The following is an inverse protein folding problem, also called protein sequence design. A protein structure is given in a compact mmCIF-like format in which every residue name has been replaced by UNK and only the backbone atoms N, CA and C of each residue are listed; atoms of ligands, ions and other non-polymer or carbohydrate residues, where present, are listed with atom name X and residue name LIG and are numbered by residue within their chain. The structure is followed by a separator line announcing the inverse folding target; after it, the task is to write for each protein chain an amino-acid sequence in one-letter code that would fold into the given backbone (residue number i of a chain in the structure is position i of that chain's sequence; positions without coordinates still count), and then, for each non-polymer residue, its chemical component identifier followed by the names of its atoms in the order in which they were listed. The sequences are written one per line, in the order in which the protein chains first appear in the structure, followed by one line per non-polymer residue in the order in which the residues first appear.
data_IF_949047846847
#
_entry.id   IF_949047846847
#
_cell.length_a   1.000
_cell.length_b   1.000
_cell.length_c   1.000
_cell.angle_alpha   90.00
_cell.angle_beta   90.00
_cell.angle_gamma   90.00
#
_symmetry.space_group_name_H-M   'P 1'
#
loop_
_entity.id
_entity.type
_entity.pdbx_description
1 polymer ?
#
# COMPACT_ATOMS: atom_id res chain seq x y z
N UNK A 1 -1.53 -15.37 -16.58
CA UNK A 1 -0.98 -15.44 -18.26
C UNK A 1 -1.45 -13.96 -18.58
N UNK A 2 -1.64 -12.95 -18.09
CA UNK A 2 -2.30 -12.15 -18.43
C UNK A 2 -1.25 -10.80 -19.06
N UNK A 3 0.14 -10.46 -18.68
CA UNK A 3 0.68 -9.11 -18.78
C UNK A 3 2.51 -10.03 -19.40
N UNK A 4 2.27 -9.19 -20.59
CA UNK A 4 3.80 -9.25 -21.57
C UNK A 4 4.77 -8.30 -20.93
N UNK A 5 4.41 -6.72 -20.49
CA UNK A 5 4.65 -5.74 -20.35
C UNK A 5 4.68 -5.06 -18.83
N UNK A 6 6.10 -5.14 -18.57
CA UNK A 6 6.65 -4.86 -16.65
C UNK A 6 5.31 -3.41 -16.21
N UNK A 7 5.42 -2.31 -17.35
CA UNK A 7 4.80 -1.41 -17.36
C UNK A 7 3.66 -1.32 -17.10
N UNK A 8 2.75 -2.19 -17.90
CA UNK A 8 1.16 -1.84 -17.54
C UNK A 8 0.90 -3.37 -16.17
N UNK A 9 2.16 -3.54 -16.12
CA UNK A 9 2.28 -5.08 -14.49
C UNK A 9 2.05 -3.85 -13.87
N UNK A 10 2.91 -3.27 -13.38
CA UNK A 10 3.37 -2.36 -12.04
C UNK A 10 2.11 -1.37 -11.87
N UNK A 11 1.23 -0.89 -13.67
CA UNK A 11 0.18 0.45 -13.33
C UNK A 11 -1.36 -0.38 -13.03
N UNK A 12 -1.48 -1.83 -13.18
CA UNK A 12 -2.31 -2.66 -12.70
C UNK A 12 -2.30 -2.78 -11.16
N UNK A 13 -1.19 -2.81 -10.48
CA UNK A 13 -0.86 -2.78 -9.11
C UNK A 13 -0.94 -1.76 -8.59
N UNK A 14 -0.51 -0.49 -9.32
CA UNK A 14 -0.92 1.08 -8.50
C UNK A 14 -2.14 0.86 -8.81
N UNK A 15 -3.43 0.94 -9.33
CA UNK A 15 -4.41 0.51 -9.32
C UNK A 15 -5.00 0.06 -8.32
N UNK A 16 -4.79 -1.06 -8.45
CA UNK A 16 -5.30 -2.22 -7.30
C UNK A 16 -5.02 -2.14 -5.97
N UNK A 17 -3.58 -1.26 -5.50
CA UNK A 17 -3.62 -1.07 -4.27
C UNK A 17 -3.97 0.49 -3.75
N UNK A 18 -4.40 1.45 -5.08
CA UNK A 18 -5.20 2.57 -5.11
C UNK A 18 -6.76 2.29 -4.76
N UNK A 19 -7.28 1.36 -4.94
CA UNK A 19 -8.49 1.12 -5.18
C UNK A 19 -8.57 0.16 -4.03
N UNK A 20 -7.81 -0.37 -3.53
CA UNK A 20 -8.14 -1.10 -2.28
C UNK A 20 -7.89 0.06 -0.81
N UNK A 21 -6.78 0.77 -1.05
CA UNK A 21 -6.71 1.88 -0.41
C UNK A 21 -7.95 2.44 -0.24
N UNK A 22 -8.56 2.65 -0.85
CA UNK A 22 -9.62 3.36 -1.13
C UNK A 22 -11.16 3.02 -0.07
N UNK A 23 -11.13 1.67 -0.45
CA UNK A 23 -11.91 0.77 0.47
C UNK A 23 -11.88 0.60 1.88
N UNK A 24 -10.67 0.04 2.33
CA UNK A 24 -9.95 0.45 3.32
C UNK A 24 -9.91 1.53 3.98
N UNK A 25 -9.74 2.08 3.63
CA UNK A 25 -9.91 3.87 4.39
C UNK A 25 -11.17 4.18 4.85
N UNK A 26 -11.85 3.91 4.01
CA UNK A 26 -13.53 4.63 3.93
C UNK A 26 -14.52 3.42 4.89
N UNK A 27 -13.52 2.34 4.91
CA UNK A 27 -14.17 1.18 5.80
C UNK A 27 -13.83 1.30 7.28
N UNK A 28 -12.32 1.22 7.41
CA UNK A 28 -11.89 1.85 8.93
C UNK A 28 -12.41 3.61 9.40
N UNK A 29 -13.04 4.01 8.30
CA UNK A 29 -13.93 5.29 9.11
C UNK A 29 -14.97 4.99 9.37
N UNK A 30 -15.76 3.92 8.76
CA UNK A 30 -17.01 3.49 8.93
C UNK A 30 -17.07 2.74 9.98
N UNK A 31 -16.07 1.85 10.96
CA UNK A 31 -16.13 1.43 11.71
C UNK A 31 -15.27 1.76 12.86
N UNK A 32 -15.05 3.09 12.52
CA UNK A 32 -14.03 3.32 13.66
C UNK A 32 -12.68 2.72 13.54
N UNK A 33 -11.85 1.82 12.95
CA UNK A 33 -11.08 0.98 13.44
C UNK A 33 -9.58 2.13 13.36
N UNK A 34 -8.54 1.86 13.97
CA UNK A 34 -7.14 2.17 13.78
C UNK A 34 -6.43 1.70 13.12
N UNK A 35 -6.74 0.30 13.39
CA UNK A 35 -5.80 -0.87 12.34
C UNK A 35 -6.14 -1.23 11.12
N UNK A 36 -7.41 -0.99 10.62
CA UNK A 36 -8.00 -0.34 9.08
C UNK A 36 -7.30 0.86 8.34
N UNK A 37 -6.90 1.88 9.05
CA UNK A 37 -6.20 3.12 8.80
C UNK A 37 -4.67 2.43 9.00
N UNK A 38 -4.10 1.74 9.59
CA UNK A 38 -3.05 1.48 9.36
C UNK A 38 -2.68 0.65 8.40
N UNK A 39 -3.41 -0.54 7.87
CA UNK A 39 -3.14 -1.18 7.15
C UNK A 39 -3.50 -0.45 5.58
N UNK A 40 -4.32 0.37 5.42
CA UNK A 40 -4.63 1.37 4.45
C UNK A 40 -3.06 2.13 4.03
N UNK A 41 -2.71 2.48 5.12
CA UNK A 41 -1.02 3.06 4.99
C UNK A 41 -0.10 2.36 3.90
N UNK A 42 -0.48 0.66 3.98
CA UNK A 42 0.82 -0.31 3.03
C UNK A 42 0.15 -0.19 1.71
N UNK A 43 -1.27 -0.41 1.56
CA UNK A 43 -1.69 -0.05 0.26
C UNK A 43 -1.11 1.45 -0.97
N UNK A 44 -1.27 2.01 0.27
CA UNK A 44 -0.75 3.83 -0.10
C UNK A 44 0.78 3.63 -0.28
N UNK A 45 1.21 3.59 0.41
CA UNK A 45 2.82 3.25 0.06
C UNK A 45 3.36 2.15 -0.88
N UNK A 46 2.31 1.11 -0.89
CA UNK A 46 2.79 0.34 -2.39
C UNK A 46 2.52 1.33 -3.37
N UNK A 47 1.61 1.95 -3.57
CA UNK A 47 0.96 2.88 -4.88
C UNK A 47 1.76 3.65 -5.03
N UNK A 48 2.30 4.48 -3.93
CA UNK A 48 3.51 5.50 -3.99
C UNK A 48 4.70 5.14 -4.83
N UNK A 49 5.22 3.70 -4.55
CA UNK A 49 6.71 2.98 -4.25
C UNK A 49 6.43 2.48 -5.95
N UNK A 50 5.55 1.90 -6.15
CA UNK A 50 4.96 1.49 -7.54
C UNK A 50 4.96 2.76 -8.74
N UNK A 51 4.36 3.95 -8.00
CA UNK A 51 4.20 5.09 -9.01
C UNK A 51 5.34 6.07 -9.04
N UNK A 52 6.38 4.92 -8.19
CA UNK A 52 7.50 5.93 -8.05
C UNK A 52 8.76 5.87 -9.48
N UNK A 53 8.17 4.02 -9.45
CA UNK A 53 9.09 3.33 -10.00
C UNK A 53 8.66 3.44 -11.48
N UNK A 54 7.42 3.60 -11.61
CA UNK A 54 7.22 3.87 -13.31
C UNK A 54 7.41 4.48 -13.86
N UNK A 55 7.48 5.98 -13.01
CA UNK A 55 7.82 7.14 -13.64
C UNK A 55 9.37 7.66 -13.63
N UNK A 56 10.32 6.45 -12.69
CA UNK A 56 11.56 6.72 -13.01
C UNK A 56 12.34 6.41 -14.31
N UNK A 57 11.99 6.32 -14.89
CA UNK A 57 12.22 6.45 -16.33
C UNK A 57 12.35 7.37 -17.33
N UNK A 58 11.33 8.17 -17.17
CA UNK A 58 10.61 8.94 -17.88
C UNK A 58 10.46 10.91 -17.60
N UNK A 59 10.93 10.64 -16.05
CA UNK A 59 10.56 12.12 -15.35
C UNK A 59 12.25 12.60 -14.83
N UNK A 60 12.58 13.93 -15.13
CA UNK A 60 13.38 14.64 -14.36
C UNK A 60 13.68 14.41 -12.34
N UNK A 61 14.83 14.55 -12.18
CA UNK A 61 14.87 14.17 -10.63
C UNK A 61 14.20 15.28 -9.50
N UNK A 62 13.90 16.52 -10.31
CA UNK A 62 13.18 17.50 -9.92
C UNK A 62 11.40 17.12 -9.84
N UNK A 63 11.21 16.29 -10.67
CA UNK A 63 9.66 16.15 -10.55
C UNK A 63 9.76 14.48 -10.05
N UNK A 64 10.29 13.41 -9.53
CA UNK A 64 10.49 12.60 -8.57
C UNK A 64 10.45 13.28 -7.49
N UNK A 65 11.02 14.13 -7.09
CA UNK A 65 10.66 14.75 -5.86
C UNK A 65 9.87 15.26 -5.27
N UNK A 66 8.96 15.97 -6.37
CA UNK A 66 8.08 16.32 -6.06
C UNK A 66 6.68 15.64 -5.81
N UNK A 67 6.82 14.58 -6.76
CA UNK A 67 6.12 13.13 -6.43
C UNK A 67 5.79 12.77 -5.13
N UNK A 68 7.38 12.25 -4.94
CA UNK A 68 7.52 11.70 -3.61
C UNK A 68 7.32 12.31 -2.32
N UNK A 69 7.08 13.79 -2.38
CA UNK A 69 6.68 14.54 -1.44
C UNK A 69 5.65 14.81 -1.29
N UNK A 70 4.35 14.87 -2.66
CA UNK A 70 3.39 14.79 -2.57
C UNK A 70 2.75 13.54 -2.01
N UNK A 71 3.73 12.23 -2.47
CA UNK A 71 2.70 11.25 -1.69
C UNK A 71 3.12 10.80 -0.50
N UNK A 72 4.37 11.30 0.10
CA UNK A 72 4.42 11.02 1.64
C UNK A 72 3.85 12.18 2.60
N UNK A 73 3.25 13.25 1.70
CA UNK A 73 1.99 14.01 2.48
C UNK A 73 0.75 13.83 2.43
N UNK A 74 0.66 13.04 1.61
CA UNK A 74 -0.90 11.77 1.24
C UNK A 74 -1.00 11.11 2.29
N UNK A 75 0.56 10.23 2.67
CA UNK A 75 0.23 8.83 3.43
C UNK A 75 -0.02 9.67 5.32
N UNK A 76 0.26 10.74 5.07
CA UNK A 76 0.30 11.44 6.58
C UNK A 76 -1.37 11.56 6.94
N UNK A 77 -2.24 11.65 5.97
CA UNK A 77 -3.65 11.99 6.06
C UNK A 77 -3.62 10.57 6.89
N UNK A 78 -4.08 9.10 6.05
CA UNK A 78 -4.59 7.74 7.16
C UNK A 78 -3.57 7.78 8.50
N UNK A 79 -2.24 8.42 8.39
CA UNK A 79 -1.46 8.33 9.22
C UNK A 79 -2.16 9.40 11.06
N UNK A 80 -2.43 10.47 10.65
CA UNK A 80 -3.15 11.26 11.73
C UNK A 80 -4.57 10.78 11.98
N UNK A 81 -5.42 9.91 10.95
CA UNK A 81 -6.68 9.56 11.26
C UNK A 81 -6.43 8.46 12.20
N UNK A 82 -5.65 7.64 11.98
CA UNK A 82 -5.37 6.25 12.76
C UNK A 82 -4.85 7.10 14.33
N UNK A 83 -3.97 8.07 14.53
CA UNK A 83 -3.77 8.14 16.12
C UNK A 83 -4.56 9.37 16.56
N UNK A 84 -5.50 9.68 15.45
CA UNK A 84 -6.82 10.30 16.18
C UNK A 84 -7.73 9.16 16.77
N UNK A 85 -7.68 8.22 15.97
CA UNK A 85 -9.07 7.28 16.07
C UNK A 85 -8.30 6.74 17.57
N UNK A 86 -7.38 5.94 17.83
CA UNK A 86 -6.55 5.12 18.91
C UNK A 86 -7.06 6.53 20.31
N UNK A 87 -6.32 7.56 19.87
CA UNK A 87 -6.68 8.83 20.91
C UNK A 87 -8.24 8.61 21.84
N UNK A 88 -9.31 8.56 20.98
CA UNK A 88 -10.85 8.22 20.54
C UNK A 88 -11.23 6.81 21.58
N UNK A 89 -10.50 5.81 20.92
CA UNK A 89 -10.73 4.43 21.35
C UNK A 89 -10.64 4.02 22.95
N UNK A 90 -9.06 4.83 23.37
CA UNK A 90 -8.78 4.93 24.29
C UNK A 90 -9.48 4.97 25.63
N UNK A 91 -9.87 6.61 24.96
CA UNK A 91 -10.99 7.11 25.93
C UNK A 91 -12.50 6.37 26.18
N UNK A 92 -12.78 5.87 25.17
CA UNK A 92 -14.28 5.74 25.40
C UNK A 92 -14.05 4.15 25.49
N UNK A 93 -13.11 3.45 25.04
CA UNK A 93 -13.08 1.71 25.51
C UNK A 93 -13.85 1.38 24.40
N UNK A 94 -14.11 1.74 23.67
CA UNK A 94 -14.93 0.98 22.37
C UNK A 94 -13.84 0.06 21.65
N UNK A 95 -14.53 -0.70 20.76
CA UNK A 95 -13.54 -1.49 20.38
C UNK A 95 -14.50 -2.36 18.90
N UNK A 96 -13.97 -1.82 17.59
CA UNK A 96 -14.52 -2.18 16.85
C UNK A 96 -15.21 -3.63 16.31
N UNK A 97 -16.11 -3.79 15.86
CA UNK A 97 -16.13 -5.06 15.09
C UNK A 97 -15.52 -5.89 14.61
N UNK A 98 -15.30 -7.35 15.08
CA UNK A 98 -14.35 -8.30 15.09
C UNK A 98 -14.96 -8.72 13.44
N UNK A 99 -15.92 -8.88 13.39
CA UNK A 99 -16.77 -9.12 12.12
C UNK A 99 -16.42 -8.33 10.83
N UNK A 100 -16.85 -7.01 10.59
CA UNK A 100 -16.36 -6.25 9.78
C UNK A 100 -14.78 -5.86 9.51
N UNK A 101 -14.14 -5.83 10.39
CA UNK A 101 -12.64 -5.83 10.47
C UNK A 101 -11.99 -7.22 9.84
N UNK A 102 -12.50 -8.24 10.22
CA UNK A 102 -12.23 -9.47 9.65
C UNK A 102 -12.21 -9.66 7.95
N UNK A 103 -13.19 -9.19 7.43
CA UNK A 103 -14.21 -8.71 6.44
C UNK A 103 -13.04 -8.48 5.18
N UNK A 104 -12.95 -6.86 5.93
CA UNK A 104 -11.85 -5.83 4.76
C UNK A 104 -10.86 -6.79 5.04
N UNK A 105 -9.84 -6.74 6.00
CA UNK A 105 -8.59 -7.26 6.31
C UNK A 105 -8.30 -8.82 5.36
N UNK A 106 -9.54 -9.41 4.88
CA UNK A 106 -9.38 -10.65 4.35
C UNK A 106 -9.41 -10.36 3.13
N UNK A 107 -10.09 -9.09 2.44
CA UNK A 107 -10.25 -8.45 1.25
C UNK A 107 -8.54 -8.07 1.07
N UNK A 108 -8.15 -7.69 1.74
CA UNK A 108 -6.32 -7.09 1.70
C UNK A 108 -5.54 -8.31 1.10
N UNK A 109 -6.15 -9.32 1.89
CA UNK A 109 -5.24 -10.45 2.10
C UNK A 109 -5.16 -10.83 0.33
N UNK A 110 -6.29 -10.76 -0.36
CA UNK A 110 -6.66 -11.25 -1.54
C UNK A 110 -6.02 -10.26 -2.64
N UNK A 111 -6.10 -8.94 -2.20
CA UNK A 111 -5.30 -7.99 -3.08
C UNK A 111 -3.19 -8.46 -2.94
N UNK A 112 -3.09 -7.79 -2.06
CA UNK A 112 -1.82 -8.51 -1.83
C UNK A 112 -1.50 -9.70 -2.86
N UNK A 113 -1.38 -10.83 -1.88
CA UNK A 113 -1.52 -12.15 -2.76
C UNK A 113 -1.11 -11.67 -4.27
N UNK A 114 -2.49 -10.94 -5.19
CA UNK A 114 -2.79 -11.23 -6.16
C UNK A 114 -1.70 -10.00 -6.93
N UNK A 115 -1.11 -9.17 -6.63
CA UNK A 115 -0.16 -7.77 -6.55
C UNK A 115 1.31 -8.85 -6.70
N UNK A 116 1.30 -9.69 -5.47
CA UNK A 116 2.62 -10.13 -4.79
C UNK A 116 2.69 -11.18 -6.21
N UNK A 117 1.63 -12.27 -7.15
CA UNK A 117 1.80 -12.81 -8.05
C UNK A 117 1.86 -12.29 -9.54
N UNK A 118 1.41 -10.65 -9.62
CA UNK A 118 1.94 -9.97 -10.81
C UNK A 118 3.42 -9.74 -10.93
N UNK A 119 3.77 -9.34 -9.66
CA UNK A 119 5.40 -8.87 -9.67
C UNK A 119 5.96 -9.88 -9.57
N UNK A 120 6.09 -11.27 -8.57
CA UNK A 120 7.01 -12.11 -9.06
C UNK A 120 6.98 -12.75 -10.55
N UNK A 121 6.37 -12.84 -11.23
CA UNK A 121 6.80 -12.96 -12.81
C UNK A 121 7.74 -11.72 -13.26
N UNK A 122 8.31 -10.99 -12.92
CA UNK A 122 8.91 -9.85 -13.80
C UNK A 122 10.43 -10.11 -12.81
N UNK A 123 10.51 -10.69 -11.60
CA UNK A 123 11.56 -11.22 -10.82
C UNK A 123 12.74 -11.61 -11.39
N UNK A 124 12.59 -12.05 -12.04
CA UNK A 124 13.39 -13.33 -12.88
C UNK A 124 14.74 -12.62 -13.90
N UNK A 125 14.06 -11.44 -14.00
CA UNK A 125 14.10 -10.05 -15.83
C UNK A 125 15.45 -9.80 -15.65
N UNK A 126 15.69 -8.95 -14.45
CA UNK A 126 17.40 -8.22 -14.72
C UNK A 126 17.43 -7.65 -12.99
N UNK A 127 18.85 -8.26 -13.37
CA UNK A 127 19.83 -7.36 -12.57
C UNK A 127 20.11 -6.30 -11.41
N UNK A 128 20.90 -6.84 -9.89
CA UNK A 128 21.46 -6.06 -9.15
C UNK A 128 20.07 -5.23 -8.05
N UNK A 129 19.18 -4.50 -8.25
CA UNK A 129 18.44 -3.96 -7.35
C UNK A 129 17.59 -5.33 -6.54
N UNK A 130 17.00 -6.15 -6.93
CA UNK A 130 16.45 -7.39 -6.43
C UNK A 130 17.16 -8.03 -4.77
N UNK A 131 18.74 -7.90 -4.90
CA UNK A 131 19.59 -8.68 -4.00
C UNK A 131 19.43 -7.30 -2.72
N UNK A 132 18.95 -6.49 -2.62
CA UNK A 132 19.42 -5.32 -1.76
C UNK A 132 17.94 -5.79 -1.14
N UNK A 133 16.52 -5.74 -1.91
CA UNK A 133 15.43 -6.17 -0.85
C UNK A 133 14.95 -7.81 -0.50
N UNK A 134 16.07 -8.16 -1.33
CA UNK A 134 15.76 -9.27 -0.38
C UNK A 134 16.60 -9.55 0.95
N UNK A 135 17.66 -8.75 1.08
CA UNK A 135 18.95 -8.55 2.74
C UNK A 135 17.72 -8.04 3.20
N UNK A 136 16.92 -7.21 2.70
CA UNK A 136 16.07 -6.33 4.01
C UNK A 136 15.04 -7.60 4.14
N UNK A 137 14.43 -8.00 3.54
CA UNK A 137 13.23 -9.16 3.64
C UNK A 137 13.51 -10.20 4.65
N UNK A 138 15.27 -10.42 4.68
CA UNK A 138 15.41 -11.79 5.41
C UNK A 138 15.59 -11.04 6.76
N UNK A 139 15.65 -10.05 6.86
CA UNK A 139 16.48 -9.30 8.55
C UNK A 139 14.93 -9.18 9.54
N UNK A 140 13.75 -8.83 8.54
CA UNK A 140 12.80 -8.95 9.35
C UNK A 140 11.66 -10.29 9.61
N UNK A 141 12.28 -10.91 10.00
CA UNK A 141 11.71 -12.47 10.55
C UNK A 141 12.30 -12.87 11.95
#
# INVERSE_FOLDING_TARGET
MLFLDIKKAIFCVIFLNLSYFMIEFYSAYQIGSASLFADSIDFLEDTAINALILFSVSWSLKNRLRLSLFLALLILIPGLTALWTVGQQFINKSYPDSFDLSLVGFGALIINLFCIKILLRFQNNQESLYRIAFLSAKTDI
#
